data_IF_454446982861
#
_entry.id   IF_454446982861
#
_cell.length_a   1.000
_cell.length_b   1.000
_cell.length_c   1.000
_cell.angle_alpha   90.00
_cell.angle_beta   90.00
_cell.angle_gamma   90.00
#
_symmetry.space_group_name_H-M   'P 1'
#
loop_
_entity.id
_entity.type
_entity.pdbx_description
1 polymer ?
#
# COMPACT_ATOMS: atom_id res chain seq x y z
N UNK A 1 -69.73 19.92 -6.53
CA UNK A 1 -68.43 20.50 -7.53
C UNK A 1 -67.77 21.71 -6.43
N UNK A 2 -66.71 21.20 -6.59
CA UNK A 2 -65.73 21.87 -5.79
C UNK A 2 -64.10 21.69 -6.86
N UNK A 3 -63.47 22.51 -7.08
CA UNK A 3 -62.57 22.70 -7.69
C UNK A 3 -61.61 24.05 -6.92
N UNK A 4 -60.06 23.81 -7.42
CA UNK A 4 -59.24 23.20 -7.02
C UNK A 4 -58.01 23.39 -6.26
N UNK A 5 -57.56 23.15 -5.23
CA UNK A 5 -56.00 23.82 -4.63
C UNK A 5 -55.00 23.65 -5.17
N UNK A 6 -55.18 22.93 -6.05
CA UNK A 6 -53.72 22.66 -7.53
C UNK A 6 -52.88 24.26 -7.49
N UNK A 7 -53.76 25.02 -7.88
CA UNK A 7 -53.18 26.41 -8.17
C UNK A 7 -52.28 27.10 -7.13
N UNK A 8 -52.10 27.20 -6.00
CA UNK A 8 -52.08 28.04 -5.41
C UNK A 8 -50.69 27.48 -4.35
N UNK A 9 -50.57 26.47 -4.90
CA UNK A 9 -49.14 25.75 -4.69
C UNK A 9 -47.70 25.63 -5.94
N UNK A 10 -48.05 26.27 -6.58
CA UNK A 10 -46.95 26.20 -7.96
C UNK A 10 -46.35 28.06 -7.90
N UNK A 11 -47.02 28.59 -6.94
CA UNK A 11 -46.67 29.78 -6.99
C UNK A 11 -45.86 30.52 -5.79
N UNK A 12 -46.03 29.12 -4.97
CA UNK A 12 -44.77 29.74 -4.18
C UNK A 12 -42.81 28.95 -4.10
N UNK A 13 -43.36 27.70 -5.24
CA UNK A 13 -42.10 27.39 -5.60
C UNK A 13 -40.81 28.55 -6.46
N UNK A 14 -41.84 29.36 -7.22
CA UNK A 14 -40.90 30.15 -8.10
C UNK A 14 -40.75 31.19 -7.75
N UNK A 15 -40.08 31.21 -6.42
CA UNK A 15 -40.19 33.03 -5.19
C UNK A 15 -38.30 32.23 -4.89
N UNK A 16 -38.59 30.90 -4.51
CA UNK A 16 -37.44 30.63 -3.54
C UNK A 16 -36.02 30.49 -4.38
N UNK A 17 -35.69 30.57 -5.87
CA UNK A 17 -34.82 30.14 -6.70
C UNK A 17 -33.83 31.48 -7.02
N UNK A 18 -34.61 32.82 -6.63
CA UNK A 18 -34.18 33.74 -6.85
C UNK A 18 -32.96 34.28 -5.90
N UNK A 19 -32.81 33.42 -4.65
CA UNK A 19 -31.97 34.59 -3.86
C UNK A 19 -30.43 33.49 -3.58
N UNK A 20 -30.36 33.13 -4.30
CA UNK A 20 -28.77 32.00 -4.31
C UNK A 20 -27.86 32.65 -4.87
N UNK A 21 -27.84 33.79 -5.72
CA UNK A 21 -27.06 34.21 -6.59
C UNK A 21 -26.20 35.74 -5.93
N UNK A 22 -25.83 35.54 -4.80
CA UNK A 22 -24.47 36.30 -4.00
C UNK A 22 -23.32 35.63 -3.97
N UNK A 23 -22.66 36.23 -5.59
CA UNK A 23 -21.39 36.22 -5.09
C UNK A 23 -20.00 35.70 -4.48
N UNK A 24 -19.92 34.19 -5.13
CA UNK A 24 -18.21 34.06 -4.95
C UNK A 24 -17.52 35.54 -5.62
N UNK A 25 -16.81 35.98 -4.19
CA UNK A 25 -16.17 37.23 -4.91
C UNK A 25 -14.75 36.22 -4.70
N UNK A 26 -14.40 35.77 -5.28
CA UNK A 26 -12.98 34.88 -5.28
C UNK A 26 -11.61 36.09 -5.49
N UNK A 27 -11.35 36.19 -4.34
CA UNK A 27 -10.40 37.32 -4.25
C UNK A 27 -9.59 36.42 -4.91
N UNK A 28 -8.70 37.36 -5.90
CA UNK A 28 -7.26 36.85 -6.69
C UNK A 28 -6.55 36.26 -5.64
N UNK A 29 -6.41 35.48 -5.47
CA UNK A 29 -4.93 34.72 -4.47
C UNK A 29 -3.76 35.47 -5.66
N UNK A 30 -3.32 36.68 -4.32
CA UNK A 30 -2.33 37.22 -4.79
C UNK A 30 -1.20 36.13 -5.69
N UNK A 31 -0.88 35.80 -6.73
CA UNK A 31 0.51 35.39 -6.92
C UNK A 31 1.27 36.16 -5.94
N UNK A 32 1.49 34.64 -4.86
CA UNK A 32 2.96 34.82 -4.26
C UNK A 32 4.36 35.03 -4.97
N UNK A 33 4.54 36.54 -5.73
CA UNK A 33 5.79 36.27 -6.60
C UNK A 33 6.93 35.75 -5.52
N UNK A 34 7.69 35.21 -6.25
CA UNK A 34 8.35 34.30 -5.19
C UNK A 34 10.04 35.24 -5.26
N UNK A 35 10.00 36.10 -3.79
CA UNK A 35 10.34 37.38 -3.74
C UNK A 35 11.83 36.83 -2.77
N UNK A 36 12.20 35.04 -3.24
CA UNK A 36 13.65 34.67 -2.47
C UNK A 36 13.35 34.21 -1.08
N UNK A 37 14.49 33.60 -0.74
CA UNK A 37 14.94 32.87 0.76
C UNK A 37 14.35 33.68 1.94
N UNK A 38 13.46 33.90 2.59
CA UNK A 38 13.34 34.64 3.79
C UNK A 38 13.88 34.67 4.87
N UNK A 39 14.80 33.41 4.82
CA UNK A 39 15.60 33.28 5.99
C UNK A 39 16.92 31.99 5.81
N UNK A 40 17.36 31.97 6.45
CA UNK A 40 18.55 30.97 6.29
C UNK A 40 18.48 30.05 6.26
N UNK A 41 19.18 28.51 5.65
CA UNK A 41 19.03 27.92 5.57
C UNK A 41 19.13 26.85 7.23
N UNK A 42 20.01 27.72 7.73
CA UNK A 42 19.63 27.12 9.20
C UNK A 42 18.23 27.34 9.77
N UNK A 43 17.76 28.34 9.71
CA UNK A 43 16.54 28.75 10.21
C UNK A 43 15.40 27.62 10.05
N UNK A 44 15.68 27.58 8.34
CA UNK A 44 14.30 26.58 7.73
C UNK A 44 14.62 25.37 8.29
N UNK A 45 15.70 24.47 8.80
CA UNK A 45 15.79 23.40 9.62
C UNK A 45 15.31 23.09 10.54
N UNK A 46 15.73 24.11 11.72
CA UNK A 46 15.25 24.62 12.79
C UNK A 46 13.98 24.28 13.18
N UNK A 47 12.96 25.43 12.52
CA UNK A 47 11.88 25.45 11.96
C UNK A 47 10.83 24.27 11.92
N UNK A 48 11.49 23.58 10.60
CA UNK A 48 11.22 22.31 10.02
C UNK A 48 11.28 21.59 11.73
N UNK A 49 11.90 20.90 12.28
CA UNK A 49 12.66 19.92 13.02
C UNK A 49 11.56 20.57 14.33
N UNK A 50 11.39 21.50 14.68
CA UNK A 50 10.68 22.08 15.90
C UNK A 50 8.74 21.51 15.67
N UNK A 51 8.32 21.94 13.89
CA UNK A 51 7.10 21.71 13.42
C UNK A 51 7.22 19.70 13.48
N UNK A 52 7.99 19.18 13.40
CA UNK A 52 7.75 17.53 13.35
C UNK A 52 8.04 17.35 14.78
N UNK A 53 8.57 17.78 15.85
CA UNK A 53 8.39 17.44 17.60
C UNK A 53 7.21 17.62 17.46
N UNK A 54 6.33 18.57 17.29
CA UNK A 54 4.96 19.20 17.48
C UNK A 54 3.94 18.43 16.86
N UNK A 55 4.25 17.28 15.62
CA UNK A 55 3.23 16.65 14.85
C UNK A 55 2.85 17.60 13.72
N UNK A 56 3.43 18.85 13.37
CA UNK A 56 2.78 19.66 12.49
C UNK A 56 3.63 19.63 11.03
N UNK A 57 3.26 18.09 10.57
CA UNK A 57 3.25 18.19 9.35
C UNK A 57 3.38 18.87 8.35
N UNK A 58 2.01 20.10 8.28
CA UNK A 58 2.33 20.67 6.85
C UNK A 58 3.00 22.17 7.30
N UNK A 59 3.53 22.66 8.72
CA UNK A 59 4.09 23.75 8.69
C UNK A 59 5.72 22.99 8.65
N UNK A 60 5.85 21.71 9.04
CA UNK A 60 7.65 21.04 8.49
C UNK A 60 7.48 20.99 7.01
N UNK A 61 6.53 20.59 6.38
CA UNK A 61 6.48 20.33 4.80
C UNK A 61 7.06 21.62 4.05
N UNK A 62 6.22 22.72 4.58
CA UNK A 62 6.46 24.09 3.98
C UNK A 62 7.58 24.37 4.13
N UNK A 63 8.42 24.67 5.33
CA UNK A 63 9.97 24.89 5.43
C UNK A 63 10.75 23.96 4.64
N UNK A 64 10.96 22.66 5.10
CA UNK A 64 11.75 21.74 4.41
C UNK A 64 11.39 22.02 3.11
N UNK A 65 10.24 22.73 1.99
CA UNK A 65 10.44 22.70 0.54
C UNK A 65 10.85 24.11 -0.19
N UNK A 66 11.05 24.74 1.34
CA UNK A 66 11.55 26.30 0.84
C UNK A 66 12.98 25.80 1.10
N UNK A 67 13.73 24.79 2.45
CA UNK A 67 15.08 24.76 1.80
C UNK A 67 15.31 23.58 1.07
N UNK A 68 14.90 22.78 0.58
CA UNK A 68 14.58 22.13 -0.97
C UNK A 68 15.30 22.84 -2.06
N UNK A 69 14.27 24.22 -2.18
CA UNK A 69 13.93 25.35 -3.37
C UNK A 69 15.10 26.33 -3.02
N UNK A 70 15.71 27.12 -2.30
CA UNK A 70 15.96 27.85 -2.18
C UNK A 70 17.71 27.91 -1.67
N UNK A 71 18.30 26.20 -0.82
CA UNK A 71 19.29 25.87 -1.05
C UNK A 71 19.43 24.20 -1.17
N UNK A 72 19.42 24.09 -2.83
CA UNK A 72 19.40 22.41 -3.29
C UNK A 72 20.53 21.59 -2.72
N UNK A 73 21.61 22.40 -2.67
CA UNK A 73 22.96 22.03 -2.35
C UNK A 73 23.59 22.23 -1.00
N UNK A 74 23.05 23.34 0.17
CA UNK A 74 23.50 23.55 1.32
C UNK A 74 23.44 22.31 2.30
N UNK A 75 24.57 22.63 3.11
CA UNK A 75 24.45 21.73 4.39
C UNK A 75 23.28 20.96 4.97
N UNK A 76 22.19 21.24 4.98
CA UNK A 76 21.07 20.42 5.07
C UNK A 76 20.21 20.39 4.20
N UNK A 77 20.76 19.89 3.13
CA UNK A 77 19.69 19.93 1.96
C UNK A 77 19.49 18.01 2.03
N UNK A 78 20.44 17.71 2.16
CA UNK A 78 19.99 15.75 2.04
C UNK A 78 19.41 15.43 3.25
N UNK A 79 19.50 16.19 4.06
CA UNK A 79 18.75 15.62 5.28
C UNK A 79 17.13 16.08 5.41
N UNK A 80 17.17 17.95 4.85
CA UNK A 80 15.89 17.91 4.74
C UNK A 80 14.82 16.89 3.61
N UNK A 81 15.66 16.82 2.46
CA UNK A 81 15.11 15.85 1.76
C UNK A 81 14.33 14.35 2.09
N UNK A 82 15.41 13.91 3.29
CA UNK A 82 14.83 12.81 3.85
C UNK A 82 13.57 12.99 4.70
N UNK A 83 13.71 14.04 5.68
CA UNK A 83 12.58 14.76 6.33
C UNK A 83 11.28 15.11 5.92
N UNK A 84 11.27 16.07 4.79
CA UNK A 84 10.58 16.07 3.49
C UNK A 84 9.65 14.64 3.01
N UNK A 85 10.75 13.62 2.75
CA UNK A 85 10.37 11.79 2.43
C UNK A 85 9.39 11.57 3.47
N UNK A 86 9.86 12.18 4.52
CA UNK A 86 9.02 11.41 6.27
C UNK A 86 7.64 12.30 6.10
N UNK A 87 7.60 13.03 6.26
CA UNK A 87 6.93 14.37 5.57
C UNK A 87 5.23 14.21 4.98
N UNK A 88 5.56 14.32 3.77
CA UNK A 88 4.86 13.48 2.83
C UNK A 88 4.09 12.14 3.03
N UNK A 89 5.33 11.44 3.56
CA UNK A 89 4.20 9.74 3.76
C UNK A 89 3.56 10.17 4.72
N UNK A 90 3.50 10.93 6.25
CA UNK A 90 2.89 11.18 7.06
C UNK A 90 1.38 11.80 6.88
N UNK A 91 1.50 12.89 5.86
CA UNK A 91 0.47 13.36 5.03
C UNK A 91 0.21 12.60 4.58
N UNK A 92 0.34 11.41 4.01
CA UNK A 92 -0.25 10.41 3.18
C UNK A 92 -0.04 10.70 1.45
N UNK A 93 0.69 11.86 1.17
CA UNK A 93 0.91 11.95 0.18
C UNK A 93 2.00 11.01 -0.44
N UNK A 94 1.59 10.11 -0.60
CA UNK A 94 2.37 8.78 -1.17
C UNK A 94 2.81 8.91 -2.69
N UNK A 95 2.11 9.59 -3.65
CA UNK A 95 2.84 9.97 -4.67
C UNK A 95 3.92 10.96 -4.83
N UNK A 96 3.81 11.85 -3.32
CA UNK A 96 4.96 12.80 -3.59
C UNK A 96 6.06 12.04 -2.58
N UNK A 97 5.69 11.33 -2.20
CA UNK A 97 6.84 10.59 -0.88
C UNK A 97 7.57 9.73 -1.90
N UNK A 98 6.41 8.86 -2.90
CA UNK A 98 7.64 8.13 -3.85
C UNK A 98 8.51 9.34 -5.29
N UNK A 99 7.84 9.88 -5.48
CA UNK A 99 8.46 10.51 -5.98
C UNK A 99 10.12 11.33 -5.66
N UNK A 100 9.91 11.62 -4.63
CA UNK A 100 10.89 12.09 -3.11
C UNK A 100 12.27 10.90 -3.08
N UNK A 101 11.71 10.02 -3.00
CA UNK A 101 12.47 8.64 -2.71
C UNK A 101 13.74 8.68 -3.75
N UNK A 102 12.62 8.78 -5.34
CA UNK A 102 13.18 8.16 -6.22
C UNK A 102 14.20 9.26 -6.39
N UNK A 103 14.18 10.46 -6.44
CA UNK A 103 14.66 11.87 -6.51
C UNK A 103 16.09 11.42 -5.43
N UNK A 104 15.85 11.40 -4.59
CA UNK A 104 16.94 11.23 -3.28
C UNK A 104 17.52 9.85 -3.45
N UNK A 105 17.27 8.74 -4.28
CA UNK A 105 18.01 7.56 -4.81
C UNK A 105 18.96 8.04 -5.69
N UNK A 106 18.36 8.71 -6.69
CA UNK A 106 19.21 8.77 -7.90
C UNK A 106 20.18 10.26 -7.80
N UNK A 107 20.34 11.20 -6.86
CA UNK A 107 21.05 12.14 -6.60
C UNK A 107 21.97 11.65 -5.53
N UNK A 108 21.73 10.42 -4.93
CA UNK A 108 22.53 10.52 -3.52
C UNK A 108 22.92 8.93 -3.01
N UNK A 109 23.16 8.46 -3.98
CA UNK A 109 23.37 6.72 -3.86
C UNK A 109 24.15 6.14 -3.17
N UNK A 110 24.92 6.97 -2.56
CA UNK A 110 26.01 6.77 -1.41
C UNK A 110 25.90 6.91 -0.18
N UNK A 111 24.40 7.65 0.33
CA UNK A 111 24.39 8.25 1.27
C UNK A 111 24.14 7.36 2.01
N UNK A 112 24.46 7.84 3.83
CA UNK A 112 24.23 6.52 4.76
C UNK A 112 22.93 5.72 5.07
N UNK A 113 21.90 6.95 5.26
CA UNK A 113 20.52 6.90 5.02
C UNK A 113 19.63 6.36 3.62
N UNK A 114 20.60 5.75 2.33
CA UNK A 114 19.55 5.58 1.02
C UNK A 114 18.54 4.81 1.22
N UNK A 115 19.23 4.21 2.31
CA UNK A 115 18.22 2.59 2.47
C UNK A 115 17.07 2.98 2.64
N UNK A 116 16.78 4.08 4.02
CA UNK A 116 15.37 4.52 3.91
C UNK A 116 14.47 5.09 3.11
N UNK A 117 15.28 5.73 2.30
CA UNK A 117 14.17 6.35 1.09
C UNK A 117 14.08 5.00 0.01
N UNK A 118 14.71 4.01 -0.19
CA UNK A 118 14.45 2.23 -0.82
C UNK A 118 13.68 1.91 -0.21
N UNK A 119 13.53 1.97 1.49
CA UNK A 119 11.93 1.43 2.06
C UNK A 119 11.10 2.04 1.98
N UNK A 120 10.71 3.40 2.44
CA UNK A 120 9.79 4.60 2.39
C UNK A 120 9.01 4.09 1.09
N UNK A 121 9.86 3.81 0.05
CA UNK A 121 9.74 4.35 -1.56
C UNK A 121 8.45 2.68 -1.81
N UNK A 122 9.03 1.62 -0.88
CA UNK A 122 8.13 0.57 -0.95
C UNK A 122 6.87 0.52 0.09
N UNK A 123 6.91 1.04 0.90
CA UNK A 123 6.10 1.16 1.91
C UNK A 123 5.01 1.99 0.93
N UNK A 124 5.08 3.64 0.59
CA UNK A 124 4.32 4.47 0.40
C UNK A 124 3.74 3.44 -1.37
N UNK A 125 4.44 2.90 -1.95
CA UNK A 125 3.82 2.26 -2.93
C UNK A 125 2.86 1.09 -2.20
N UNK A 126 3.25 0.36 -1.59
CA UNK A 126 1.72 -0.25 -0.85
C UNK A 126 1.18 0.32 0.04
N UNK A 127 0.78 1.63 0.46
CA UNK A 127 0.19 1.98 1.12
C UNK A 127 -1.00 2.99 -0.16
N UNK A 128 -0.31 2.84 -1.13
CA UNK A 128 -0.81 4.26 -1.97
C UNK A 128 -2.51 4.03 -2.84
N UNK A 129 -3.17 2.79 -2.46
CA UNK A 129 -4.57 2.24 -2.93
C UNK A 129 -5.19 1.90 -1.49
N UNK A 130 -4.36 1.59 -0.53
CA UNK A 130 -5.22 1.47 0.96
C UNK A 130 -6.21 2.72 1.75
N UNK A 131 -5.89 3.71 1.10
CA UNK A 131 -6.50 4.85 1.45
C UNK A 131 -8.07 5.26 0.68
N UNK A 132 -9.25 6.27 1.65
CA UNK A 132 -10.28 6.49 1.19
C UNK A 132 -11.12 5.32 2.03
N UNK A 133 -12.48 6.05 1.31
CA UNK A 133 -13.89 5.13 1.66
C UNK A 133 -13.32 3.50 2.04
N UNK A 134 -12.85 3.31 1.11
CA UNK A 134 -12.79 1.32 1.08
C UNK A 134 -12.26 1.23 2.43
N UNK A 135 -10.93 1.96 3.32
CA UNK A 135 -10.62 1.21 4.80
C UNK A 135 -12.01 1.31 5.50
N UNK A 136 -13.14 1.67 4.93
CA UNK A 136 -14.23 1.31 6.03
C UNK A 136 -15.40 0.61 5.63
N UNK A 137 -14.85 -0.22 4.09
CA UNK A 137 -15.77 -1.65 3.84
C UNK A 137 -15.07 -2.28 4.14
N UNK A 138 -15.79 -3.80 4.14
CA UNK A 138 -15.44 -5.11 4.36
C UNK A 138 -14.89 -5.81 3.41
N UNK A 139 -14.29 -5.18 2.11
CA UNK A 139 -13.74 -5.47 0.78
C UNK A 139 -12.66 -5.78 1.31
N UNK A 140 -12.11 -7.22 0.81
CA UNK A 140 -11.01 -7.45 1.01
C UNK A 140 -9.35 -6.76 -0.35
N UNK A 141 -8.58 -6.93 0.44
CA UNK A 141 -7.39 -6.30 -0.68
C UNK A 141 -7.53 -6.65 -2.14
N UNK A 142 -7.73 -8.09 -1.92
CA UNK A 142 -7.51 -9.12 -2.95
C UNK A 142 -8.29 -9.24 -3.74
N UNK A 143 -9.35 -8.83 -3.82
CA UNK A 143 -10.63 -8.25 -4.83
C UNK A 143 -10.28 -7.19 -5.62
N UNK A 144 -9.47 -6.72 -5.21
CA UNK A 144 -9.42 -5.15 -6.42
C UNK A 144 -8.12 -5.34 -6.96
N UNK A 145 -7.64 -4.10 -7.56
CA UNK A 145 -6.65 -3.95 -8.41
C UNK A 145 -5.61 -4.29 -7.24
N UNK A 146 -4.29 -4.57 -7.85
CA UNK A 146 -3.28 -5.56 -6.80
C UNK A 146 -2.19 -5.07 -7.52
N UNK A 147 -2.06 -4.26 -8.68
CA UNK A 147 -0.99 -3.95 -9.63
C UNK A 147 0.10 -2.92 -8.76
N UNK A 148 -0.21 -2.43 -7.65
CA UNK A 148 0.75 -1.53 -7.16
C UNK A 148 0.98 -2.54 -5.97
N UNK A 149 0.60 -3.24 -5.75
CA UNK A 149 1.06 -4.93 -4.30
C UNK A 149 2.48 -5.37 -5.33
N UNK A 150 2.20 -5.37 -6.46
CA UNK A 150 3.12 -6.08 -7.33
C UNK A 150 4.65 -4.99 -7.56
N UNK A 151 4.32 -3.79 -7.61
CA UNK A 151 5.00 -2.71 -7.32
C UNK A 151 5.89 -2.42 -6.50
N UNK A 152 5.43 -2.21 -5.07
CA UNK A 152 5.58 -2.54 -3.27
C UNK A 152 6.67 -3.71 -3.50
N UNK A 153 6.14 -4.74 -4.14
CA UNK A 153 6.87 -5.99 -3.79
C UNK A 153 8.16 -6.14 -4.32
N UNK A 154 8.22 -5.84 -6.01
CA UNK A 154 10.01 -5.44 -6.32
C UNK A 154 10.46 -4.08 -5.78
N UNK A 155 9.78 -3.09 -5.49
CA UNK A 155 10.54 -2.47 -4.42
C UNK A 155 11.04 -2.82 -3.15
N UNK A 156 10.73 -3.37 -2.30
CA UNK A 156 11.05 -4.35 -1.08
C UNK A 156 12.04 -5.40 -1.61
N UNK A 157 11.80 -6.29 -2.81
CA UNK A 157 13.11 -7.00 -3.19
C UNK A 157 14.49 -6.43 -3.85
N UNK A 158 14.37 -5.10 -4.58
CA UNK A 158 14.90 -4.18 -4.95
C UNK A 158 16.01 -3.66 -3.36
N UNK A 159 15.10 -3.17 -2.08
CA UNK A 159 15.76 -2.77 -1.24
C UNK A 159 16.22 -3.58 -0.37
N UNK A 160 15.92 -4.95 -0.20
CA UNK A 160 16.47 -6.35 0.87
C UNK A 160 18.27 -6.95 -0.29
N UNK A 161 18.04 -6.78 -1.44
CA UNK A 161 19.08 -7.06 -2.16
C UNK A 161 20.14 -6.42 -1.61
N UNK A 162 19.87 -5.06 -1.93
CA UNK A 162 21.12 -3.54 -1.83
C UNK A 162 21.13 -3.44 -0.37
N UNK A 163 20.24 -3.64 0.42
CA UNK A 163 21.04 -3.91 2.05
C UNK A 163 19.95 -4.43 2.62
N UNK A 164 21.02 -5.23 2.54
CA UNK A 164 20.68 -6.77 3.93
C UNK A 164 21.10 -6.54 4.98
N UNK A 165 21.63 -5.42 5.38
CA UNK A 165 22.01 -5.46 6.82
C UNK A 165 20.72 -4.30 7.02
N UNK A 166 20.15 -3.51 6.39
CA UNK A 166 19.35 -2.50 7.24
C UNK A 166 18.19 -2.88 7.91
N UNK A 167 18.56 -1.58 9.28
CA UNK A 167 17.16 -1.88 10.45
C UNK A 167 15.90 -2.37 9.66
N UNK A 168 15.27 -1.25 8.61
CA UNK A 168 14.33 -2.15 7.65
C UNK A 168 14.21 -2.98 6.70
N UNK A 169 15.17 -4.29 6.86
CA UNK A 169 15.32 -5.38 6.24
C UNK A 169 14.11 -6.09 6.88
N UNK A 170 14.62 -6.87 8.17
CA UNK A 170 12.80 -7.38 8.75
C UNK A 170 11.81 -6.61 8.53
N UNK A 171 11.65 -5.67 8.71
CA UNK A 171 10.26 -5.14 8.31
C UNK A 171 9.64 -5.70 6.74
N UNK A 172 10.40 -4.97 6.02
CA UNK A 172 10.05 -5.24 4.42
C UNK A 172 10.30 -6.76 4.23
N UNK A 173 10.96 -7.48 4.56
CA UNK A 173 10.17 -9.18 4.36
C UNK A 173 9.40 -9.64 4.85
N UNK A 174 8.88 -8.85 6.19
CA UNK A 174 7.12 -8.91 6.41
C UNK A 174 6.56 -8.60 5.59
N UNK A 175 6.60 -7.29 4.79
CA UNK A 175 5.53 -7.07 4.12
C UNK A 175 5.63 -7.36 2.63
N UNK A 176 6.76 -7.96 2.25
CA UNK A 176 6.56 -9.05 1.37
C UNK A 176 6.16 -10.21 1.00
N UNK A 177 6.07 -10.63 2.68
CA UNK A 177 5.33 -11.94 3.01
C UNK A 177 3.40 -11.80 2.95
N UNK A 178 3.11 -10.69 3.47
CA UNK A 178 2.09 -10.42 3.31
C UNK A 178 1.18 -9.62 1.89
N UNK A 179 2.32 -9.05 0.92
CA UNK A 179 2.35 -9.11 -0.11
C UNK A 179 1.73 -9.97 -1.05
N UNK A 180 2.50 -10.90 -0.71
CA UNK A 180 2.58 -12.39 -1.32
C UNK A 180 1.27 -13.10 -1.14
N UNK A 181 1.21 -13.07 -0.24
CA UNK A 181 -0.55 -13.79 0.55
C UNK A 181 -1.41 -12.91 -0.18
N UNK A 182 -1.75 -11.43 -0.14
CA UNK A 182 -2.51 -11.07 -1.23
C UNK A 182 -2.86 -10.92 -2.39
N UNK A 183 -1.49 -11.44 -3.45
CA UNK A 183 -1.22 -11.72 -4.85
C UNK A 183 -1.65 -12.90 -4.89
N UNK A 184 -1.68 -13.82 -3.94
CA UNK A 184 -1.87 -15.40 -4.06
C UNK A 184 -3.80 -15.42 -4.60
N UNK A 185 -3.73 -14.45 -2.91
CA UNK A 185 -5.36 -14.69 -2.87
C UNK A 185 -6.45 -14.47 -3.81
N UNK A 186 -5.58 -12.98 -4.70
CA UNK A 186 -5.97 -12.35 -5.73
C UNK A 186 -6.15 -13.65 -7.25
N UNK A 187 -5.16 -14.44 -7.43
CA UNK A 187 -5.22 -15.10 -8.37
C UNK A 187 -6.04 -16.30 -8.05
N UNK A 188 -6.33 -16.85 -6.44
CA UNK A 188 -7.59 -17.45 -6.37
C UNK A 188 -8.75 -16.80 -6.28
N UNK A 189 -9.33 -15.98 -6.14
CA UNK A 189 -10.34 -15.34 -6.15
C UNK A 189 -10.85 -15.19 -7.97
N UNK A 190 -9.90 -15.10 -8.98
CA UNK A 190 -9.79 -15.61 -10.48
C UNK A 190 -10.67 -16.59 -10.50
N UNK A 191 -9.54 -17.68 -9.52
CA UNK A 191 -9.92 -19.38 -10.13
C UNK A 191 -11.07 -19.98 -9.64
N UNK A 192 -11.66 -19.27 -8.38
CA UNK A 192 -12.72 -19.11 -8.13
C UNK A 192 -14.08 -18.77 -8.88
N UNK A 193 -13.61 -17.30 -9.56
CA UNK A 193 -14.82 -17.02 -10.31
C UNK A 193 -15.03 -18.30 -11.96
N UNK A 194 -13.56 -18.72 -12.31
CA UNK A 194 -13.51 -19.51 -13.49
C UNK A 194 -14.16 -20.66 -13.29
N UNK A 195 -14.24 -21.12 -12.10
CA UNK A 195 -14.73 -22.51 -11.40
C UNK A 195 -16.21 -22.21 -11.63
N UNK A 196 -17.21 -21.34 -11.03
CA UNK A 196 -18.22 -21.05 -11.25
C UNK A 196 -18.60 -21.05 -12.72
N UNK A 197 -17.97 -20.50 -13.60
CA UNK A 197 -17.97 -20.45 -15.27
C UNK A 197 -18.11 -21.70 -15.76
N UNK A 198 -17.08 -22.71 -15.04
CA UNK A 198 -16.81 -24.33 -15.81
C UNK A 198 -15.78 -23.68 -17.12
N UNK A 199 -14.74 -22.60 -16.95
CA UNK A 199 -13.69 -22.25 -17.37
C UNK A 199 -12.83 -23.32 -16.51
N UNK A 200 -12.75 -24.04 -16.56
CA UNK A 200 -11.24 -25.20 -15.92
C UNK A 200 -9.91 -24.97 -16.81
N UNK A 201 -9.85 -24.54 -18.05
CA UNK A 201 -8.40 -24.69 -18.48
C UNK A 201 -8.07 -23.20 -17.59
N UNK A 202 -8.95 -21.89 -17.45
CA UNK A 202 -8.40 -20.92 -16.96
C UNK A 202 -8.45 -20.69 -15.36
N UNK A 203 -9.23 -21.83 -14.47
CA UNK A 203 -8.66 -22.33 -13.30
C UNK A 203 -7.38 -22.77 -13.21
N UNK A 204 -7.57 -23.55 -13.86
CA UNK A 204 -6.09 -24.36 -13.77
C UNK A 204 -5.12 -23.58 -13.72
N UNK A 205 -4.67 -22.72 -14.96
CA UNK A 205 -3.18 -21.55 -15.01
C UNK A 205 -3.75 -20.89 -13.54
N UNK A 206 -4.67 -20.05 -13.08
CA UNK A 206 -4.66 -19.28 -12.05
C UNK A 206 -4.17 -20.13 -10.82
N UNK A 207 -4.80 -20.72 -10.37
CA UNK A 207 -3.86 -22.11 -9.60
C UNK A 207 -2.91 -22.61 -9.70
N UNK A 208 -2.29 -22.98 -10.90
CA UNK A 208 -0.46 -23.39 -10.89
C UNK A 208 0.25 -22.20 -10.81
N UNK A 209 -0.47 -21.21 -11.08
CA UNK A 209 0.33 -19.65 -10.87
C UNK A 209 0.63 -19.65 -9.24
N UNK A 210 -0.39 -19.75 -8.79
CA UNK A 210 -0.38 -19.53 -7.18
C UNK A 210 0.66 -20.90 -6.73
N UNK A 211 0.28 -22.27 -6.98
CA UNK A 211 1.77 -22.94 -6.50
C UNK A 211 3.06 -22.64 -7.18
N UNK A 212 3.57 -21.98 -8.28
CA UNK A 212 4.42 -21.76 -8.70
C UNK A 212 5.20 -20.64 -8.37
N UNK A 213 4.34 -19.46 -7.75
CA UNK A 213 5.08 -18.04 -7.52
C UNK A 213 4.63 -17.75 -6.14
N UNK A 214 3.90 -18.31 -5.59
CA UNK A 214 3.54 -17.90 -3.86
C UNK A 214 3.79 -19.57 -3.33
N UNK A 215 4.58 -20.62 -3.21
CA UNK A 215 4.45 -22.00 -2.34
C UNK A 215 4.16 -21.96 -1.09
N UNK A 216 4.96 -20.29 -0.42
CA UNK A 216 4.73 -20.01 1.41
C UNK A 216 3.45 -19.52 1.32
N UNK A 217 2.65 -19.52 0.37
CA UNK A 217 0.68 -18.93 0.42
C UNK A 217 -0.10 -19.95 1.19
N UNK A 218 -0.50 -19.36 2.50
CA UNK A 218 -2.15 -20.08 2.78
C UNK A 218 -2.79 -20.54 1.89
N UNK A 219 -2.74 -19.81 0.63
CA UNK A 219 -3.95 -20.49 -0.55
C UNK A 219 -3.45 -21.50 -1.68
N UNK A 220 -2.37 -22.07 -1.17
CA UNK A 220 -1.61 -23.37 -1.27
C UNK A 220 -2.45 -24.58 -1.72
N UNK A 221 -2.98 -25.05 -0.59
CA UNK A 221 -3.89 -25.94 -0.75
C UNK A 221 -5.14 -25.75 -1.63
N UNK A 222 -5.37 -24.84 -1.52
CA UNK A 222 -6.92 -24.60 -2.26
C UNK A 222 -6.79 -24.66 -3.50
N UNK A 223 -5.23 -24.44 -4.06
CA UNK A 223 -4.76 -23.85 -5.44
C UNK A 223 -4.48 -25.47 -5.77
N UNK A 224 -4.09 -26.63 -5.24
CA UNK A 224 -3.59 -27.78 -5.38
C UNK A 224 -5.21 -28.63 -5.44
N UNK A 225 -6.05 -28.23 -5.12
CA UNK A 225 -7.36 -28.70 -4.86
C UNK A 225 -7.85 -28.46 -6.61
N UNK A 226 -7.82 -27.02 -6.44
CA UNK A 226 -8.45 -26.32 -7.72
C UNK A 226 -7.66 -26.90 -9.05
N UNK A 227 -6.46 -27.33 -9.13
CA UNK A 227 -5.75 -28.16 -10.25
C UNK A 227 -5.96 -29.55 -10.51
N UNK A 228 -6.43 -30.20 -9.30
CA UNK A 228 -6.40 -31.55 -9.18
C UNK A 228 -8.21 -31.56 -9.71
N UNK A 229 -9.07 -30.64 -9.29
CA UNK A 229 -10.48 -30.99 -9.75
C UNK A 229 -10.66 -30.17 -11.50
N UNK A 230 -9.53 -29.52 -12.07
CA UNK A 230 -9.92 -28.74 -13.12
C UNK A 230 -9.75 -30.05 -14.30
N UNK A 231 -8.38 -30.99 -13.87
CA UNK A 231 -7.71 -31.66 -14.89
C UNK A 231 -8.88 -33.17 -14.74
N UNK A 232 -9.44 -33.16 -13.52
CA UNK A 232 -10.56 -34.42 -13.43
C UNK A 232 -12.20 -33.79 -14.61
N UNK A 233 -11.84 -32.26 -14.31
CA UNK A 233 -13.40 -31.47 -15.24
C UNK A 233 -12.91 -31.87 -16.90
N UNK A 234 -11.54 -31.76 -17.13
CA UNK A 234 -11.03 -31.85 -18.36
C UNK A 234 -10.77 -32.92 -18.82
N UNK A 235 -10.79 -33.86 -17.97
CA UNK A 235 -11.53 -35.54 -18.40
C UNK A 235 -9.65 -35.87 -18.42
N UNK A 236 -8.85 -35.45 -18.00
CA UNK A 236 -7.22 -35.89 -17.77
C UNK A 236 -7.03 -36.83 -16.26
N UNK A 237 -8.01 -37.47 -16.16
CA UNK A 237 -7.73 -38.43 -14.77
C UNK A 237 -6.45 -38.85 -14.30
N UNK A 238 -5.75 -39.04 -14.83
CA UNK A 238 -4.02 -39.62 -14.49
C UNK A 238 -3.34 -38.07 -14.06
N UNK A 239 -3.45 -37.18 -14.78
CA UNK A 239 -3.20 -35.60 -13.53
C UNK A 239 -3.76 -35.65 -12.73
N UNK A 240 -5.36 -35.47 -12.72
CA UNK A 240 -6.06 -35.36 -11.41
C UNK A 240 -5.50 -36.18 -10.33
N UNK A 241 -5.51 -37.46 -10.71
CA UNK A 241 -4.43 -38.50 -9.57
C UNK A 241 -3.86 -37.70 -8.97
N UNK A 242 -2.51 -37.80 -10.06
CA UNK A 242 -1.54 -37.32 -9.21
C UNK A 242 -1.36 -36.15 -8.16
N UNK A 243 -2.17 -34.98 -8.66
CA UNK A 243 -2.70 -33.67 -7.20
C UNK A 243 -3.63 -34.10 -6.48
N UNK A 244 -4.32 -35.10 -6.84
CA UNK A 244 -5.03 -36.10 -5.36
C UNK A 244 -4.13 -36.85 -4.51
N UNK A 245 -3.53 -37.64 -4.92
CA UNK A 245 -2.46 -38.21 -4.01
C UNK A 245 -1.30 -37.21 -3.19
N UNK A 246 -0.93 -36.08 -3.94
CA UNK A 246 -0.34 -34.85 -3.23
C UNK A 246 -1.20 -34.55 -2.24
N UNK A 247 -2.56 -34.27 -2.52
CA UNK A 247 -3.38 -33.89 -1.47
C UNK A 247 -3.80 -34.75 -0.17
N UNK A 248 -3.89 -36.09 -0.41
CA UNK A 248 -3.98 -36.95 0.55
C UNK A 248 -2.64 -36.79 1.29
N UNK A 249 -1.63 -36.80 0.94
CA UNK A 249 -0.52 -36.57 1.86
C UNK A 249 -0.51 -35.33 2.61
N UNK A 250 -0.58 -34.22 2.12
CA UNK A 250 0.04 -33.44 3.15
C UNK A 250 -1.08 -32.33 3.35
N UNK A 251 -2.78 -32.86 3.03
CA UNK A 251 -4.07 -32.16 3.17
C UNK A 251 -4.85 -33.44 3.29
N UNK A 252 -5.13 -34.52 4.18
CA UNK A 252 -5.77 -35.51 3.72
C UNK A 252 -7.38 -35.22 4.12
N UNK A 253 -7.97 -34.19 4.92
CA UNK A 253 -8.99 -33.52 4.79
C UNK A 253 -9.55 -32.87 3.74
N UNK A 254 -8.85 -32.14 2.78
CA UNK A 254 -9.42 -32.41 1.63
C UNK A 254 -9.46 -33.09 0.29
N UNK A 255 -9.77 -34.12 0.87
CA UNK A 255 -10.00 -35.50 0.34
C UNK A 255 -11.17 -36.44 1.20
N UNK A 256 -12.08 -36.59 -0.03
CA UNK A 256 -13.32 -37.24 0.48
C UNK A 256 -12.97 -38.77 0.62
N UNK A 257 -13.87 -39.45 1.07
CA UNK A 257 -13.67 -40.77 0.93
C UNK A 257 -13.83 -41.97 -0.31
N UNK A 258 -14.03 -41.11 -1.31
CA UNK A 258 -14.92 -41.63 -2.36
C UNK A 258 -13.48 -41.19 -3.28
N UNK A 259 -12.38 -40.30 -2.46
CA UNK A 259 -11.46 -40.31 -3.66
C UNK A 259 -11.57 -38.71 -4.21
N UNK A 260 -12.96 -38.46 -4.45
CA UNK A 260 -12.69 -36.97 -4.70
C UNK A 260 -12.10 -35.44 -3.91
N UNK A 261 -12.25 -34.74 -4.40
CA UNK A 261 -11.49 -32.96 -4.11
C UNK A 261 -12.44 -32.13 -3.28
N UNK A 262 -12.39 -32.18 -2.38
CA UNK A 262 -13.13 -30.85 -1.91
C UNK A 262 -12.96 -29.62 -1.45
N UNK A 263 -13.06 -28.89 -3.02
CA UNK A 263 -13.32 -27.33 -3.01
C UNK A 263 -13.42 -26.49 -1.67
N UNK A 264 -14.80 -27.20 -1.42
CA UNK A 264 -15.05 -26.20 -0.23
C UNK A 264 -14.72 -26.27 1.04
N UNK A 265 -14.13 -27.06 1.65
CA UNK A 265 -13.27 -27.57 2.60
C UNK A 265 -11.46 -27.03 2.39
N UNK A 266 -11.48 -26.49 0.89
CA UNK A 266 -9.93 -26.03 0.95
C UNK A 266 -9.95 -24.96 0.86
N UNK A 267 -10.79 -24.28 0.69
CA UNK A 267 -11.54 -22.63 1.04
C UNK A 267 -11.57 -22.38 2.18
N UNK A 268 -11.94 -23.03 2.93
CA UNK A 268 -12.27 -22.90 4.20
C UNK A 268 -10.88 -22.93 5.12
N UNK A 269 -10.28 -24.08 4.95
CA UNK A 269 -8.91 -24.10 5.23
C UNK A 269 -8.03 -23.16 4.61
N UNK A 270 -7.77 -21.98 3.45
CA UNK A 270 -6.86 -21.77 3.21
C UNK A 270 -7.83 -19.67 3.90
N UNK A 271 -9.21 -20.09 4.27
CA UNK A 271 -9.72 -18.50 4.68
C UNK A 271 -9.08 -18.73 6.35
N UNK A 272 -9.46 -19.76 6.91
CA UNK A 272 -9.04 -19.80 8.56
C UNK A 272 -7.68 -19.69 8.75
N UNK A 273 -6.69 -20.00 7.47
CA UNK A 273 -5.26 -20.27 7.79
C UNK A 273 -4.60 -18.58 7.80
N UNK A 274 -5.39 -17.61 6.83
CA UNK A 274 -5.32 -16.60 6.86
C UNK A 274 -5.99 -15.76 7.71
N UNK A 275 -6.94 -15.86 8.40
CA UNK A 275 -7.65 -14.98 9.34
C UNK A 275 -6.58 -15.66 10.83
N UNK A 276 -5.98 -16.96 11.05
CA UNK A 276 -5.23 -17.37 12.11
C UNK A 276 -3.74 -16.32 11.76
N UNK A 277 -3.04 -16.01 10.81
CA UNK A 277 -1.95 -16.13 10.29
C UNK A 277 -1.75 -14.07 9.91
N UNK A 278 -2.83 -13.55 9.48
CA UNK A 278 -3.13 -12.16 8.82
C UNK A 278 -4.15 -11.23 9.75
N UNK A 279 -5.07 -12.35 10.25
CA UNK A 279 -5.91 -11.64 11.30
C UNK A 279 -5.51 -10.91 12.37
N UNK A 280 -4.37 -11.66 12.56
CA UNK A 280 -3.71 -10.88 14.55
C UNK A 280 -2.68 -9.84 13.13
N UNK A 281 -1.57 -10.42 12.43
CA UNK A 281 -0.69 -9.60 11.89
C UNK A 281 -1.25 -8.42 10.90
N UNK A 282 -2.35 -8.55 10.50
CA UNK A 282 -2.83 -7.25 9.66
C UNK A 282 -3.60 -6.62 10.34
N UNK A 283 -4.22 -6.23 11.90
CA UNK A 283 -4.40 -5.28 12.93
C UNK A 283 -3.32 -5.05 13.46
N UNK A 284 -1.96 -5.49 13.66
CA UNK A 284 -1.30 -4.77 14.23
C UNK A 284 -0.29 -4.10 13.31
N UNK A 285 -0.10 -4.72 11.73
CA UNK A 285 0.58 -4.13 10.77
C UNK A 285 -0.13 -3.03 10.38
N UNK A 286 -1.30 -2.50 10.73
CA UNK A 286 -2.33 -1.69 10.41
C UNK A 286 -1.39 -0.31 11.37
N UNK A 287 -1.55 -0.50 12.60
CA UNK A 287 -1.52 0.40 13.20
C UNK A 287 0.50 0.52 13.29
N UNK A 288 1.23 -0.39 13.38
CA UNK A 288 2.10 -0.34 13.10
C UNK A 288 3.40 0.08 11.66
N UNK A 289 2.26 0.22 10.71
CA UNK A 289 2.97 1.03 9.84
C UNK A 289 2.80 2.39 9.64
N UNK A 290 2.03 2.72 10.21
CA UNK A 290 1.77 4.54 11.09
C UNK A 290 2.83 4.25 11.89
N UNK A 291 3.39 4.12 12.78
CA UNK A 291 4.49 3.76 13.74
C UNK A 291 5.66 3.70 13.95
N UNK A 292 6.07 2.51 12.61
CA UNK A 292 7.43 2.48 12.26
C UNK A 292 7.98 3.02 11.36
N UNK A 293 7.35 4.03 10.61
CA UNK A 293 7.97 4.89 9.85
C UNK A 293 8.73 6.13 10.56
N UNK A 294 9.84 5.74 11.58
CA UNK A 294 10.82 6.62 12.04
C UNK A 294 11.18 7.72 11.45
N UNK A 295 11.52 9.00 11.60
CA UNK A 295 12.02 10.10 11.13
C UNK A 295 13.56 9.57 10.77
N UNK A 296 14.12 9.76 9.82
CA UNK A 296 15.52 9.42 9.21
C UNK A 296 17.05 9.55 10.55
N UNK A 297 17.46 8.53 10.66
CA UNK A 297 17.90 8.93 11.78
C UNK A 297 19.05 9.96 11.25
N UNK A 298 19.09 11.07 12.74
CA UNK A 298 20.37 12.12 12.25
C UNK A 298 21.83 11.40 12.48
N UNK A 299 22.31 11.94 11.06
CA UNK A 299 23.83 11.37 11.41
C UNK A 299 24.35 12.30 12.04
N UNK A 300 24.73 11.53 13.18
CA UNK A 300 25.72 12.30 14.17
C UNK A 300 27.06 12.79 14.08
N UNK A 301 26.98 13.63 12.70
CA UNK A 301 28.25 14.88 12.44
C UNK A 301 28.18 15.88 13.89
N UNK A 302 26.94 15.97 14.44
CA UNK A 302 26.58 17.25 15.53
C UNK A 302 27.81 16.87 16.86
N UNK A 303 28.90 15.99 16.54
CA UNK A 303 29.47 15.55 17.64
C UNK A 303 31.11 15.87 17.46
N UNK A 304 31.28 16.42 16.31
CA UNK A 304 32.53 17.41 16.26
C UNK A 304 32.86 18.01 16.14
N UNK A 305 31.80 19.63 16.79
CA UNK A 305 31.94 21.08 16.48
C UNK A 305 31.96 21.47 17.90
N UNK A 306 32.01 20.46 19.26
CA UNK A 306 31.90 21.19 20.40
C UNK A 306 32.99 20.30 20.98
N UNK A 307 33.99 20.15 20.70
CA UNK A 307 35.08 19.84 21.44
C UNK A 307 36.40 20.31 20.98
N UNK A 308 36.31 22.12 20.15
CA UNK A 308 36.98 22.80 19.96
C UNK A 308 36.56 24.28 20.10
N UNK A 309 36.51 24.52 21.70
CA UNK A 309 36.19 25.88 22.38
C UNK A 309 36.95 26.03 23.66
#
# INVERSE_FOLDING_TARGET
>A
MSLPHYKMTMLALTIGIASAMVGCSSNPKKEVVDTGPQSSEQVYIQKAEKALQSGQYTDAAKHLEALDTYYPTGEYAQQAQLELLYVKFQQKDYEGAIALADRFIRLNPQHPNVDYAYYVRGVANMEQNYDGLIRYTSLKQAHRDVSYLKVAYQNFVDFIRRYPSSTYAVDAAQRMKFISNELAESEMNAARFNIKRKAWVAALERAQWVIEHYPQSPQVPEALATVAYSYDQLGDKQTAQQYTDVLKLNYPNLVKSNGEVNLRAARKEASWVNRATLGVFGREEQNSSEEKIEQPKQTTERSFTNRIS
#
